data_IF_134846305213
#
_entry.id   IF_134846305213
#
_cell.length_a   1.000
_cell.length_b   1.000
_cell.length_c   1.000
_cell.angle_alpha   90.00
_cell.angle_beta   90.00
_cell.angle_gamma   90.00
#
_symmetry.space_group_name_H-M   'P 1'
#
loop_
_entity.id
_entity.type
_entity.pdbx_description
1 polymer ?
#
# COMPACT_ATOMS: atom_id res chain seq x y z
N UNK A 1 11.60 17.25 -19.62
CA UNK A 1 10.31 16.28 -20.14
C UNK A 1 10.70 14.77 -19.58
N UNK A 2 10.32 14.37 -18.99
CA UNK A 2 10.06 12.77 -18.63
C UNK A 2 9.74 12.18 -20.15
N UNK A 3 10.72 10.84 -20.47
CA UNK A 3 10.35 10.44 -21.81
C UNK A 3 9.58 8.92 -21.30
N UNK A 4 8.35 9.22 -20.62
CA UNK A 4 7.88 7.66 -20.49
C UNK A 4 6.45 7.86 -21.58
N UNK A 5 6.68 6.27 -22.30
CA UNK A 5 5.85 6.11 -23.51
C UNK A 5 4.67 5.31 -23.21
N UNK A 6 4.69 4.60 -21.97
CA UNK A 6 3.64 3.89 -22.05
C UNK A 6 3.14 3.95 -20.34
N UNK A 7 1.57 3.63 -20.61
CA UNK A 7 0.94 4.19 -18.88
C UNK A 7 -0.02 2.71 -18.89
N UNK A 8 0.22 2.22 -17.46
CA UNK A 8 -0.69 1.30 -17.41
C UNK A 8 -2.10 1.29 -16.59
N UNK A 9 -2.99 1.41 -17.29
CA UNK A 9 -4.42 1.80 -16.07
C UNK A 9 -5.16 -0.51 -16.27
N UNK A 10 -5.04 -0.04 -15.02
CA UNK A 10 -6.00 -1.80 -14.69
C UNK A 10 -7.79 -2.01 -15.55
N UNK A 11 -8.03 -0.84 -15.45
CA UNK A 11 -9.84 -0.84 -16.22
C UNK A 11 -9.48 -0.74 -18.05
N UNK A 12 -8.32 -0.80 -18.37
CA UNK A 12 -8.03 -0.18 -19.68
C UNK A 12 -7.38 -1.06 -20.56
N UNK A 13 -6.18 -2.00 -19.81
CA UNK A 13 -5.19 -2.68 -20.10
C UNK A 13 -5.70 -4.21 -19.54
N UNK A 14 -6.73 -4.28 -18.70
CA UNK A 14 -6.99 -5.79 -18.69
C UNK A 14 -8.49 -5.94 -19.08
N UNK A 15 -8.86 -6.81 -20.30
CA UNK A 15 -10.13 -7.48 -20.71
C UNK A 15 -10.75 -8.13 -19.95
N UNK A 16 -12.08 -7.28 -19.52
CA UNK A 16 -13.14 -7.56 -18.84
C UNK A 16 -13.81 -8.69 -19.05
N UNK A 17 -14.09 -9.25 -20.48
CA UNK A 17 -14.70 -10.20 -21.22
C UNK A 17 -14.17 -11.38 -20.94
N UNK A 18 -12.44 -11.44 -21.03
CA UNK A 18 -11.81 -12.63 -21.12
C UNK A 18 -11.52 -12.87 -19.65
N UNK A 19 -12.36 -13.81 -19.32
CA UNK A 19 -11.82 -14.30 -18.15
C UNK A 19 -10.64 -14.99 -17.82
N UNK A 20 -10.25 -15.68 -18.55
CA UNK A 20 -8.86 -16.46 -19.02
C UNK A 20 -7.51 -14.90 -18.44
N UNK A 21 -7.79 -14.33 -19.99
CA UNK A 21 -6.64 -13.31 -19.84
C UNK A 21 -7.33 -12.49 -18.31
N UNK A 22 -8.18 -11.77 -17.73
CA UNK A 22 -8.18 -11.09 -16.82
C UNK A 22 -7.57 -12.00 -15.28
N UNK A 23 -7.95 -13.17 -15.14
CA UNK A 23 -7.08 -14.00 -14.37
C UNK A 23 -5.54 -13.95 -14.14
N UNK A 24 -5.10 -14.02 -15.42
CA UNK A 24 -3.95 -13.64 -15.95
C UNK A 24 -3.32 -12.43 -15.32
N UNK A 25 -3.83 -11.89 -15.54
CA UNK A 25 -3.41 -10.22 -15.39
C UNK A 25 -3.92 -9.66 -14.45
N UNK A 26 -4.31 -10.48 -13.28
CA UNK A 26 -4.76 -10.12 -11.67
C UNK A 26 -3.72 -11.42 -11.44
N UNK A 27 -3.13 -12.15 -11.55
CA UNK A 27 -2.31 -12.75 -11.14
C UNK A 27 -0.63 -12.18 -11.02
N UNK A 28 -0.62 -11.15 -12.03
CA UNK A 28 0.53 -10.10 -12.49
C UNK A 28 0.42 -8.77 -12.03
N UNK A 29 -0.68 -7.89 -11.58
CA UNK A 29 -0.94 -7.08 -10.90
C UNK A 29 0.30 -6.35 -10.35
N UNK A 30 0.65 -7.36 -8.93
CA UNK A 30 1.69 -7.29 -7.85
C UNK A 30 3.18 -6.48 -9.07
N UNK A 31 3.50 -7.50 -9.19
CA UNK A 31 4.51 -7.39 -10.75
C UNK A 31 4.85 -6.00 -11.63
N UNK A 32 3.87 -5.66 -12.06
CA UNK A 32 3.32 -4.78 -12.79
C UNK A 32 3.07 -3.76 -11.81
N UNK A 33 3.20 -3.42 -11.00
CA UNK A 33 3.78 -2.04 -10.00
C UNK A 33 4.88 -2.17 -9.45
N UNK A 34 5.09 -3.16 -8.93
CA UNK A 34 6.75 -3.47 -8.77
C UNK A 34 7.66 -3.05 -9.56
N UNK A 35 7.22 -3.41 -11.07
CA UNK A 35 8.29 -2.90 -11.96
C UNK A 35 8.25 -1.55 -12.36
N UNK A 36 6.97 -0.98 -12.32
CA UNK A 36 6.63 0.65 -12.75
C UNK A 36 7.65 1.54 -11.86
N UNK A 37 8.07 2.39 -13.29
CA UNK A 37 8.94 3.44 -12.79
C UNK A 37 8.89 4.33 -11.60
N UNK A 38 7.05 4.81 -11.82
CA UNK A 38 6.46 5.46 -11.08
C UNK A 38 5.05 5.04 -10.81
N UNK A 39 4.17 5.01 -9.63
CA UNK A 39 2.71 4.32 -9.86
C UNK A 39 2.23 6.30 -9.36
N UNK A 40 0.91 6.36 -10.28
CA UNK A 40 -0.08 7.94 -9.89
C UNK A 40 -1.07 6.94 -9.33
N UNK A 41 -1.34 7.43 -7.55
CA UNK A 41 -2.28 7.42 -6.77
C UNK A 41 -3.08 8.84 -6.90
N UNK A 42 -4.50 8.12 -7.36
CA UNK A 42 -5.49 8.97 -7.06
C UNK A 42 -6.41 9.27 -5.51
N UNK A 43 -5.70 9.81 -4.58
CA UNK A 43 -6.20 9.74 -3.49
C UNK A 43 -7.01 10.81 -3.12
N UNK A 44 -7.35 11.74 -4.29
CA UNK A 44 -8.71 12.70 -4.48
C UNK A 44 -9.65 12.66 -4.76
N UNK A 45 -10.67 12.63 -4.31
CA UNK A 45 -12.57 12.88 -4.88
C UNK A 45 -12.40 11.52 -4.30
N UNK A 46 -13.88 10.72 -4.84
CA UNK A 46 -15.27 9.65 -4.66
C UNK A 46 -15.12 8.61 -5.73
N UNK A 47 -14.62 9.64 -7.10
CA UNK A 47 -14.97 8.88 -8.29
C UNK A 47 -14.12 8.97 -9.14
N UNK A 48 -13.65 8.38 -10.46
CA UNK A 48 -13.11 8.54 -11.37
C UNK A 48 -12.70 9.78 -12.45
N UNK A 49 -14.30 9.92 -12.14
CA UNK A 49 -14.39 11.15 -13.10
C UNK A 49 -14.12 12.94 -12.31
N UNK A 50 -13.64 12.61 -11.27
CA UNK A 50 -12.94 13.53 -10.18
C UNK A 50 -11.67 14.14 -10.61
N UNK A 51 -11.00 13.81 -11.27
CA UNK A 51 -9.56 14.03 -11.67
C UNK A 51 -8.62 14.22 -11.37
N UNK A 52 -7.22 14.62 -11.16
CA UNK A 52 -6.08 14.72 -10.71
C UNK A 52 -6.06 16.37 -9.84
N UNK A 53 -6.58 16.48 -8.68
CA UNK A 53 -5.87 18.47 -8.26
C UNK A 53 -4.58 18.70 -8.50
N UNK A 54 -5.17 19.72 -9.46
CA UNK A 54 -3.92 20.73 -10.09
C UNK A 54 -3.39 20.40 -11.60
N UNK A 55 -4.19 19.51 -11.97
CA UNK A 55 -4.39 18.75 -13.27
C UNK A 55 -5.36 19.27 -14.07
N UNK A 56 -5.44 19.50 -15.72
CA UNK A 56 -6.23 19.85 -16.61
C UNK A 56 -7.63 20.66 -15.82
N UNK A 57 -7.34 21.30 -15.20
CA UNK A 57 -8.67 22.63 -14.61
C UNK A 57 -9.22 21.78 -13.52
N UNK A 58 -9.15 20.54 -12.82
CA UNK A 58 -9.14 19.80 -11.36
C UNK A 58 -8.67 20.69 -10.50
N UNK A 59 -9.51 21.85 -9.89
CA UNK A 59 -8.97 22.88 -8.65
C UNK A 59 -8.38 22.17 -7.53
N UNK A 60 -7.16 22.63 -6.73
CA UNK A 60 -6.75 22.00 -5.71
C UNK A 60 -7.36 23.22 -4.67
N UNK A 61 -7.17 22.34 -3.19
CA UNK A 61 -7.28 23.38 -2.20
C UNK A 61 -6.51 24.19 -1.98
N UNK A 62 -6.48 25.47 -2.21
CA UNK A 62 -5.79 26.51 -1.44
C UNK A 62 -4.77 26.42 -0.13
N UNK A 63 -3.60 26.69 -0.75
CA UNK A 63 -2.33 26.50 0.69
C UNK A 63 -2.52 28.07 1.65
N UNK A 64 -2.93 27.57 2.62
CA UNK A 64 -3.19 29.11 3.48
C UNK A 64 -2.13 29.79 3.76
N UNK A 65 -1.75 31.01 3.54
CA UNK A 65 -0.65 31.84 3.53
C UNK A 65 -1.01 33.13 4.00
N UNK A 66 -0.18 33.64 4.85
CA UNK A 66 -0.13 35.00 5.33
C UNK A 66 1.21 35.69 5.39
N UNK A 67 1.66 37.02 4.42
CA UNK A 67 2.42 37.60 5.03
C UNK A 67 2.49 38.38 6.09
N UNK A 68 4.21 38.31 6.91
CA UNK A 68 4.08 39.20 8.26
C UNK A 68 5.26 39.89 8.23
N UNK A 69 5.62 41.03 8.43
CA UNK A 69 6.84 41.83 8.93
C UNK A 69 7.45 41.36 7.42
N UNK A 70 7.29 41.40 5.84
CA UNK A 70 8.42 40.89 5.03
C UNK A 70 8.55 39.74 4.63
N UNK A 71 7.60 38.71 5.81
CA UNK A 71 7.66 37.11 5.44
C UNK A 71 6.93 36.50 5.09
N UNK A 72 7.11 35.54 4.15
CA UNK A 72 5.58 35.07 3.71
C UNK A 72 5.82 33.24 4.74
N UNK A 73 4.43 33.87 5.11
CA UNK A 73 4.27 32.18 6.16
C UNK A 73 3.32 31.17 5.26
N UNK A 74 3.36 30.33 5.08
CA UNK A 74 2.67 29.21 4.18
C UNK A 74 2.36 28.01 5.45
N UNK A 75 0.90 27.49 5.45
CA UNK A 75 0.39 26.66 6.09
C UNK A 75 1.53 25.18 5.24
N UNK A 76 1.80 24.16 6.34
CA UNK A 76 2.13 22.78 5.97
C UNK A 76 1.58 22.04 5.42
N UNK A 77 0.06 22.13 5.44
CA UNK A 77 -0.65 21.30 4.75
C UNK A 77 -1.46 20.13 5.84
N UNK A 78 -2.34 19.75 5.83
CA UNK A 78 -2.73 18.60 6.89
C UNK A 78 -1.57 17.57 6.86
N UNK A 79 -1.09 16.34 7.42
CA UNK A 79 -0.28 15.50 7.39
C UNK A 79 -0.45 14.41 6.11
N UNK A 80 0.65 14.68 5.50
CA UNK A 80 0.57 13.23 4.18
C UNK A 80 -0.72 12.23 5.02
N UNK A 81 -0.38 11.26 5.64
CA UNK A 81 -0.94 10.20 6.41
C UNK A 81 -2.30 10.48 6.91
N UNK A 82 -2.80 11.56 7.05
CA UNK A 82 -3.84 11.83 7.40
C UNK A 82 -5.11 12.25 6.03
N UNK A 83 -4.35 12.94 5.32
CA UNK A 83 -5.41 12.97 4.07
C UNK A 83 -5.46 11.33 3.18
N UNK A 84 -4.10 10.81 3.10
CA UNK A 84 -4.47 9.17 2.69
C UNK A 84 -5.48 8.29 2.79
N UNK A 85 -5.13 8.48 4.45
CA UNK A 85 -5.76 7.75 5.20
C UNK A 85 -7.25 7.74 5.04
N UNK A 86 -8.07 8.91 4.41
CA UNK A 86 -8.90 9.01 5.12
C UNK A 86 -9.72 8.95 3.56
N UNK A 87 -9.12 8.82 2.28
CA UNK A 87 -9.16 8.53 0.61
C UNK A 87 -9.97 8.09 0.65
N UNK A 88 -11.09 7.45 -0.15
CA UNK A 88 -12.17 6.42 -0.89
C UNK A 88 -10.85 6.12 -1.49
N UNK A 89 -10.02 6.05 -2.04
CA UNK A 89 -8.73 5.50 -2.72
C UNK A 89 -8.25 4.07 -1.12
N UNK A 90 -8.10 4.53 -0.74
CA UNK A 90 -7.37 3.83 0.65
C UNK A 90 -8.16 2.85 1.50
N UNK A 91 -9.78 3.26 1.19
CA UNK A 91 -11.26 2.11 1.92
C UNK A 91 -10.60 0.93 0.85
N UNK A 92 -9.84 0.68 -0.42
CA UNK A 92 -10.82 -0.16 -1.27
C UNK A 92 -9.14 -1.22 -1.19
N UNK A 93 -9.92 -2.68 -1.17
CA UNK A 93 -8.86 -3.37 -1.07
C UNK A 93 -7.32 -3.98 -1.76
N UNK A 94 -7.80 -3.66 -3.45
CA UNK A 94 -7.37 -3.83 -4.16
C UNK A 94 -6.14 -2.32 -4.71
N UNK A 95 -6.34 -1.31 -3.26
CA UNK A 95 -4.82 -0.52 -3.05
C UNK A 95 -3.53 -0.81 -2.69
N UNK A 96 -4.00 -2.31 -1.96
CA UNK A 96 -2.66 -2.72 -1.35
C UNK A 96 -1.21 -3.16 -2.63
N UNK A 97 -1.83 -3.93 -3.45
CA UNK A 97 -1.65 -4.37 -4.77
C UNK A 97 -1.15 -3.13 -5.35
N UNK A 98 -1.64 -2.12 -5.48
CA UNK A 98 -1.27 -0.69 -6.36
C UNK A 98 -0.40 -0.16 -5.39
N UNK A 99 -0.31 0.25 -4.18
CA UNK A 99 0.78 0.99 -3.53
C UNK A 99 1.89 0.18 -2.64
N UNK A 100 1.52 -1.05 -2.27
CA UNK A 100 2.45 -1.56 -1.49
C UNK A 100 3.83 -2.19 -2.50
N UNK A 101 3.53 -2.79 -3.73
CA UNK A 101 4.78 -3.50 -4.55
C UNK A 101 5.46 -2.28 -5.23
N UNK A 102 4.65 -0.91 -4.98
CA UNK A 102 5.33 -0.22 -5.80
C UNK A 102 6.31 0.64 -5.49
N UNK A 103 7.71 0.98 -6.21
CA UNK A 103 8.83 1.49 -5.64
C UNK A 103 8.61 2.99 -5.58
N UNK A 104 8.12 4.04 -6.49
CA UNK A 104 7.77 5.29 -6.33
C UNK A 104 6.00 5.17 -6.88
N UNK A 105 5.78 6.12 -5.85
CA UNK A 105 4.28 6.54 -5.94
C UNK A 105 4.00 8.03 -5.60
N UNK A 106 3.38 8.60 -6.80
CA UNK A 106 3.03 9.93 -6.70
C UNK A 106 1.57 9.76 -6.28
N UNK A 107 1.37 10.94 -5.15
CA UNK A 107 0.03 10.35 -4.77
C UNK A 107 -0.68 11.97 -5.29
N UNK A 108 -1.94 11.86 -5.55
CA UNK A 108 -2.78 13.23 -5.50
C UNK A 108 -3.90 13.27 -4.75
N UNK A 109 -3.58 14.45 -3.65
CA UNK A 109 -4.37 14.53 -2.91
C UNK A 109 -5.32 15.89 -2.80
N UNK A 110 -6.51 16.08 -2.05
CA UNK A 110 -7.08 17.61 -2.74
C UNK A 110 -6.33 18.16 -1.97
N UNK A 111 -5.71 18.11 -1.31
CA UNK A 111 -4.27 19.08 -0.39
C UNK A 111 -3.28 19.69 -1.42
N UNK A 112 -2.15 18.49 -1.90
CA UNK A 112 -1.01 18.93 -2.19
C UNK A 112 -0.69 17.21 -3.32
N UNK A 113 0.42 17.16 -4.02
CA UNK A 113 0.35 15.88 -4.47
C UNK A 113 1.89 15.62 -3.92
N UNK A 114 2.12 14.45 -3.78
CA UNK A 114 3.13 13.79 -2.38
C UNK A 114 3.73 12.71 -3.65
N UNK A 115 5.22 13.11 -3.33
CA UNK A 115 6.39 11.90 -3.60
C UNK A 115 6.52 10.84 -2.51
N UNK A 116 6.73 9.85 -3.01
CA UNK A 116 6.96 8.55 -2.34
C UNK A 116 7.92 7.73 -2.73
N UNK A 117 8.94 7.11 -2.23
CA UNK A 117 9.69 5.98 -2.41
C UNK A 117 9.76 4.91 -1.12
N UNK A 118 10.65 3.78 -1.00
CA UNK A 118 10.84 3.45 -0.17
C UNK A 118 12.20 4.09 0.85
N UNK A 119 12.55 5.01 0.54
CA UNK A 119 13.93 5.93 1.20
C UNK A 119 13.14 7.43 1.23
N UNK A 120 12.19 7.99 0.75
CA UNK A 120 12.03 9.42 0.49
C UNK A 120 10.53 9.31 0.23
N UNK A 121 10.22 10.24 1.37
CA UNK A 121 9.21 11.49 1.37
C UNK A 121 9.04 12.91 0.56
N UNK A 122 8.41 13.30 -0.03
CA UNK A 122 8.65 15.25 -0.74
C UNK A 122 6.81 15.31 -0.76
N UNK A 123 6.82 16.29 0.15
CA UNK A 123 5.54 16.77 -0.04
C UNK A 123 5.44 18.50 -0.65
N UNK A 124 4.36 18.97 -1.88
CA UNK A 124 4.71 20.01 -2.55
C UNK A 124 4.75 21.39 -1.77
N UNK A 125 3.80 21.06 -0.26
CA UNK A 125 4.15 22.39 0.72
C UNK A 125 5.13 22.62 1.18
N UNK A 126 6.37 21.88 0.92
CA UNK A 126 7.60 22.06 1.79
C UNK A 126 8.72 21.99 0.85
N UNK A 127 8.70 22.82 0.75
CA UNK A 127 10.90 22.70 -0.39
C UNK A 127 11.37 22.48 0.87
N UNK A 128 11.76 21.14 0.82
CA UNK A 128 13.27 20.78 1.52
C UNK A 128 14.70 20.54 0.51
N UNK A 129 15.71 20.63 0.84
CA UNK A 129 17.12 20.89 0.06
C UNK A 129 17.44 19.39 -0.04
N UNK A 130 16.97 18.78 -1.36
CA UNK A 130 17.18 17.37 -1.28
C UNK A 130 19.04 17.20 -0.84
N UNK A 131 19.96 17.66 -0.63
CA UNK A 131 21.19 17.83 -0.30
C UNK A 131 21.03 17.50 0.84
N UNK A 132 20.21 18.53 1.79
CA UNK A 132 19.96 18.26 3.15
C UNK A 132 19.29 17.22 3.36
N UNK A 133 18.70 16.35 2.95
CA UNK A 133 17.90 15.14 3.39
C UNK A 133 18.84 13.78 3.23
N UNK A 134 19.55 14.19 2.45
CA UNK A 134 20.44 12.74 2.13
C UNK A 134 21.05 12.69 3.41
N UNK A 135 21.75 11.11 3.90
CA UNK A 135 22.55 10.47 4.79
C UNK A 135 23.89 11.22 4.76
N UNK A 136 24.20 11.99 5.75
CA UNK A 136 25.82 12.60 5.83
C UNK A 136 27.06 12.32 5.46
N UNK A 137 26.74 10.27 5.23
CA UNK A 137 28.04 9.21 4.82
C UNK A 137 27.78 9.18 3.68
N UNK A 138 26.59 8.59 3.77
CA UNK A 138 25.86 7.94 2.38
C UNK A 138 24.97 8.51 1.73
N UNK A 139 25.46 9.09 0.30
CA UNK A 139 24.65 10.49 -0.41
C UNK A 139 23.57 9.48 -1.30
N UNK A 140 23.58 7.79 -1.40
CA UNK A 140 22.86 7.02 -1.87
C UNK A 140 21.66 6.90 -1.14
N UNK A 141 21.20 7.14 -0.07
CA UNK A 141 20.73 7.15 1.19
C UNK A 141 20.04 8.55 1.59
N UNK A 142 18.58 8.58 1.90
CA UNK A 142 18.09 9.68 2.59
C UNK A 142 17.87 9.32 4.42
N UNK A 143 17.77 10.91 4.95
CA UNK A 143 17.77 10.73 6.32
C UNK A 143 16.45 9.64 6.68
N UNK A 144 16.49 9.10 7.33
CA UNK A 144 15.24 8.08 7.40
C UNK A 144 13.91 8.49 8.04
N UNK A 145 14.21 9.67 9.30
CA UNK A 145 13.61 10.85 10.33
C UNK A 145 13.10 11.73 9.79
N UNK A 146 13.10 12.13 8.63
CA UNK A 146 13.15 13.80 8.17
C UNK A 146 11.74 13.98 7.46
N UNK A 147 10.99 12.82 7.06
CA UNK A 147 9.73 13.57 6.57
C UNK A 147 8.07 12.52 6.69
N UNK A 148 7.14 13.41 6.37
CA UNK A 148 5.54 12.88 6.32
C UNK A 148 5.54 11.93 5.72
N UNK A 149 5.56 10.74 6.09
CA UNK A 149 4.91 9.13 5.15
C UNK A 149 3.34 9.46 5.24
N UNK A 150 3.22 9.24 3.93
CA UNK A 150 1.63 9.24 3.90
C UNK A 150 0.98 7.43 4.35
N UNK A 151 2.24 6.40 3.79
CA UNK A 151 2.09 5.14 3.59
C UNK A 151 2.99 4.46 4.93
N UNK A 152 2.28 3.72 5.79
CA UNK A 152 3.26 3.89 6.85
C UNK A 152 4.21 2.19 7.13
N UNK A 153 3.40 1.42 5.67
CA UNK A 153 3.99 -0.07 5.65
C UNK A 153 4.11 -0.04 4.68
N UNK A 154 5.15 0.12 3.44
CA UNK A 154 5.60 0.05 2.53
C UNK A 154 6.76 -0.96 1.69
N UNK A 155 7.16 -1.71 2.82
CA UNK A 155 8.05 -2.58 2.25
C UNK A 155 8.07 -4.23 3.37
N UNK A 156 8.66 -5.16 2.97
CA UNK A 156 8.37 -6.56 3.88
C UNK A 156 9.87 -6.17 4.89
N UNK A 157 9.58 -6.27 5.88
CA UNK A 157 10.70 -5.84 7.28
C UNK A 157 11.80 -6.99 6.84
N UNK A 158 12.75 -7.38 7.68
CA UNK A 158 14.08 -8.55 8.26
C UNK A 158 12.12 -9.30 9.35
N UNK A 159 11.79 -8.50 9.71
CA UNK A 159 10.94 -9.86 10.60
C UNK A 159 9.88 -9.97 9.95
N UNK A 160 9.59 -11.30 9.88
CA UNK A 160 8.46 -12.41 9.48
C UNK A 160 7.23 -12.05 9.97
N UNK A 161 7.24 -11.65 11.18
CA UNK A 161 6.17 -11.39 12.19
C UNK A 161 5.53 -10.27 11.22
N UNK A 162 5.40 -9.20 10.41
CA UNK A 162 5.22 -7.61 9.81
C UNK A 162 4.36 -8.27 9.08
N UNK A 163 4.46 -9.24 8.49
CA UNK A 163 2.84 -9.75 7.56
C UNK A 163 1.59 -9.52 8.41
N UNK A 164 1.79 -9.94 9.41
CA UNK A 164 0.64 -9.68 10.50
C UNK A 164 -0.04 -7.97 10.42
N UNK A 165 0.62 -7.03 10.47
CA UNK A 165 0.67 -5.95 9.98
C UNK A 165 0.12 -5.23 8.94
N UNK A 166 0.19 -5.86 8.03
CA UNK A 166 -0.04 -5.98 6.68
C UNK A 166 -1.52 -6.47 6.64
N UNK A 167 -1.88 -7.88 7.06
CA UNK A 167 -3.20 -8.37 7.36
C UNK A 167 -4.28 -7.70 8.04
N UNK A 168 -3.63 -7.21 9.28
CA UNK A 168 -4.51 -6.09 9.98
C UNK A 168 -4.95 -4.60 9.41
N UNK A 169 -3.75 -4.11 8.46
CA UNK A 169 -4.28 -2.99 7.70
C UNK A 169 -5.27 -3.42 6.32
N UNK A 170 -5.44 -4.93 6.04
CA UNK A 170 -5.84 -5.48 4.67
C UNK A 170 -7.27 -5.46 5.43
N UNK A 171 -7.10 -6.04 6.51
CA UNK A 171 -8.64 -6.37 7.04
C UNK A 171 -9.55 -5.27 7.60
N UNK A 172 -9.22 -4.20 7.03
CA UNK A 172 -9.83 -2.82 7.14
C UNK A 172 -10.54 -2.56 6.09
N UNK A 173 -10.20 -2.85 5.20
CA UNK A 173 -10.48 -2.13 3.43
C UNK A 173 -11.91 -2.93 2.97
N UNK A 174 -12.26 -2.55 2.28
CA UNK A 174 -13.88 -2.95 1.45
C UNK A 174 -13.23 -3.64 0.32
N UNK A 175 -14.39 -5.01 0.04
CA UNK A 175 -14.23 -5.69 -0.87
C UNK A 175 -15.17 -5.81 -1.77
N UNK A 176 -15.59 -5.57 -2.72
CA UNK A 176 -16.37 -5.29 -3.84
C UNK A 176 -17.35 -6.83 -3.93
N UNK A 177 -16.15 -8.03 -3.51
CA UNK A 177 -16.35 -9.16 -3.55
C UNK A 177 -15.46 -9.98 -3.10
N UNK A 178 -15.91 -10.43 -1.42
CA UNK A 178 -14.99 -11.06 -0.85
C UNK A 178 -14.12 -12.32 -1.05
N UNK A 179 -14.27 -12.84 -2.33
CA UNK A 179 -13.97 -13.67 -3.31
C UNK A 179 -12.44 -13.19 -3.20
N UNK A 180 -11.82 -11.99 -4.04
CA UNK A 180 -11.16 -11.71 -4.56
C UNK A 180 -10.08 -11.11 -3.24
N UNK A 181 -10.33 -11.22 -2.11
CA UNK A 181 -9.74 -11.04 -1.07
C UNK A 181 -8.15 -11.71 -0.96
N UNK A 182 -7.81 -13.23 -1.55
CA UNK A 182 -6.57 -13.65 -1.87
C UNK A 182 -5.93 -13.09 -2.59
N UNK A 183 -6.80 -12.76 -3.79
CA UNK A 183 -5.75 -11.90 -4.98
C UNK A 183 -5.69 -10.71 -4.56
N UNK A 184 -6.40 -9.61 -4.34
CA UNK A 184 -5.58 -8.59 -3.52
C UNK A 184 -4.93 -8.22 -2.44
N UNK A 185 -4.80 -9.88 -2.08
CA UNK A 185 -3.20 -9.64 -1.34
C UNK A 185 -2.37 -10.36 -1.74
N UNK A 186 -2.49 -11.04 -3.17
CA UNK A 186 -1.67 -11.60 -3.74
C UNK A 186 0.23 -11.79 -3.84
N UNK A 187 0.18 -10.09 -3.98
CA UNK A 187 1.23 -9.40 -4.39
C UNK A 187 2.11 -8.80 -3.11
N UNK A 188 2.14 -9.36 -2.21
CA UNK A 188 2.29 -8.89 -0.36
C UNK A 188 2.52 -10.35 -0.27
N UNK A 189 1.59 -11.35 -0.22
CA UNK A 189 2.39 -12.66 -0.34
C UNK A 189 3.88 -12.92 -1.21
N UNK A 190 3.53 -12.78 -2.26
CA UNK A 190 4.50 -12.93 -3.11
C UNK A 190 5.89 -12.10 -2.52
N UNK A 191 5.84 -10.83 -2.00
CA UNK A 191 6.99 -9.95 -1.48
C UNK A 191 7.81 -10.82 -0.21
N UNK A 192 6.54 -11.21 0.78
CA UNK A 192 7.14 -11.97 1.54
C UNK A 192 7.62 -13.21 1.21
N UNK A 193 6.94 -13.93 0.62
CA UNK A 193 7.73 -15.27 -0.03
C UNK A 193 9.38 -14.94 -0.09
N UNK A 194 9.76 -14.30 -1.18
CA UNK A 194 10.76 -13.73 -1.44
C UNK A 194 11.79 -13.07 -1.03
N UNK A 195 11.13 -12.45 0.64
CA UNK A 195 12.32 -12.01 1.36
C UNK A 195 13.25 -13.20 2.00
N UNK A 196 14.13 -12.17 2.93
CA UNK A 196 15.28 -12.77 3.44
C UNK A 196 15.25 -13.49 4.42
N UNK A 197 13.74 -13.95 4.99
CA UNK A 197 13.08 -14.79 5.67
C UNK A 197 11.95 -15.50 5.32
N UNK A 198 11.57 -16.23 3.93
CA UNK A 198 10.50 -16.37 3.35
C UNK A 198 9.04 -16.39 3.90
N UNK A 199 8.14 -16.02 4.26
CA UNK A 199 6.64 -16.25 4.59
C UNK A 199 5.84 -16.43 3.53
N UNK A 200 4.89 -18.13 3.55
CA UNK A 200 4.33 -18.59 2.67
C UNK A 200 3.51 -18.26 3.36
N UNK A 201 1.65 -18.74 2.57
CA UNK A 201 0.31 -19.15 3.02
C UNK A 201 -0.07 -20.01 2.79
N UNK A 202 -1.17 -20.32 3.61
CA UNK A 202 -2.62 -21.24 2.98
C UNK A 202 -3.23 -20.90 2.71
N UNK A 203 -4.27 -20.38 1.97
CA UNK A 203 -5.48 -19.70 1.93
C UNK A 203 -5.22 -18.84 2.04
N UNK A 204 -4.16 -17.81 2.38
CA UNK A 204 -4.15 -16.47 3.15
C UNK A 204 -3.60 -16.48 4.67
N UNK A 205 -3.41 -17.91 5.16
CA UNK A 205 -2.98 -18.04 6.92
C UNK A 205 -1.09 -17.68 6.20
N UNK A 206 -0.63 -16.88 7.39
CA UNK A 206 0.82 -16.89 7.13
C UNK A 206 1.32 -18.00 7.59
N UNK A 207 2.35 -18.64 7.19
CA UNK A 207 2.88 -19.83 8.11
C UNK A 207 4.13 -19.31 8.42
N UNK A 208 3.63 -18.49 9.67
CA UNK A 208 5.48 -17.96 10.72
C UNK A 208 6.12 -18.90 11.00
N UNK A 209 7.60 -18.67 10.63
CA UNK A 209 8.78 -19.42 11.20
C UNK A 209 8.79 -19.26 12.80
N UNK A 210 8.76 -20.59 13.56
CA UNK A 210 9.06 -20.35 15.05
C UNK A 210 10.37 -20.79 15.36
N UNK A 211 10.80 -19.82 16.28
CA UNK A 211 12.33 -20.25 16.76
C UNK A 211 12.74 -21.43 17.82
N UNK A 212 13.57 -22.00 18.20
CA UNK A 212 14.74 -21.95 16.94
C UNK A 212 14.24 -22.56 15.87
N UNK A 213 14.36 -22.33 14.44
CA UNK A 213 14.30 -22.82 12.96
C UNK A 213 14.27 -24.58 13.26
N UNK A 214 13.45 -25.20 14.11
CA UNK A 214 13.30 -26.71 14.14
C UNK A 214 11.64 -26.95 13.40
N UNK A 215 11.30 -27.25 12.38
CA UNK A 215 10.74 -27.59 11.46
C UNK A 215 9.36 -28.08 12.05
N UNK A 216 8.08 -27.47 12.84
CA UNK A 216 6.93 -28.27 12.50
C UNK A 216 6.04 -27.44 12.17
N UNK A 217 5.69 -27.75 10.52
CA UNK A 217 4.67 -27.23 9.91
C UNK A 217 3.60 -26.54 10.55
N UNK A 218 2.97 -27.63 11.27
CA UNK A 218 1.63 -27.40 12.17
C UNK A 218 2.40 -26.29 13.12
N UNK A 219 2.84 -25.76 14.20
CA UNK A 219 2.55 -24.46 14.99
C UNK A 219 3.05 -23.34 14.00
N UNK A 220 3.66 -23.84 13.09
CA UNK A 220 3.64 -22.28 12.26
C UNK A 220 2.41 -21.83 11.86
N UNK A 221 1.56 -23.11 11.41
CA UNK A 221 0.18 -22.48 11.15
C UNK A 221 -0.97 -22.10 11.92
N UNK A 222 -0.65 -23.10 13.17
CA UNK A 222 -1.30 -22.86 14.53
C UNK A 222 -0.91 -21.00 15.06
N UNK A 223 0.42 -20.62 14.67
CA UNK A 223 0.91 -19.22 14.99
C UNK A 223 0.33 -18.35 14.10
N UNK A 224 -0.08 -18.73 12.64
CA UNK A 224 -0.49 -18.35 11.61
C UNK A 224 -2.16 -17.89 11.94
N UNK A 225 -2.71 -18.83 12.36
CA UNK A 225 -4.24 -18.84 12.69
C UNK A 225 -4.39 -17.69 14.51
N UNK A 226 -3.02 -17.75 15.31
CA UNK A 226 -3.28 -16.90 16.18
C UNK A 226 -3.13 -15.38 16.48
N UNK A 227 -2.92 -14.98 14.97
CA UNK A 227 -3.06 -13.37 14.85
C UNK A 227 -4.55 -13.01 15.32
N UNK A 228 -3.95 -12.15 16.16
CA UNK A 228 -5.17 -11.09 16.74
C UNK A 228 -5.29 -9.73 16.03
N UNK A 229 -6.54 -8.93 15.92
CA UNK A 229 -6.54 -7.53 15.63
C UNK A 229 -7.09 -7.08 17.03
N UNK A 230 -5.85 -5.98 17.44
CA UNK A 230 -6.72 -4.86 18.57
C UNK A 230 -7.50 -4.46 18.59
N UNK A 231 -8.58 -3.66 17.69
CA UNK A 231 -9.72 -3.72 17.48
C UNK A 231 -10.48 -4.62 16.96
N UNK A 232 -10.79 -5.63 17.89
CA UNK A 232 -11.76 -6.61 17.67
C UNK A 232 -13.64 -6.66 17.08
N UNK A 233 -13.89 -5.30 17.35
CA UNK A 233 -15.16 -5.22 17.71
C UNK A 233 -15.36 -4.60 16.56
N UNK A 234 -14.63 -4.05 15.25
CA UNK A 234 -15.03 -3.12 13.99
C UNK A 234 -14.80 -4.49 12.97
N UNK A 235 -14.09 -5.56 12.97
CA UNK A 235 -14.00 -6.55 12.16
C UNK A 235 -15.42 -7.14 11.14
N UNK A 236 -15.61 -6.50 10.25
CA UNK A 236 -16.34 -7.66 9.11
C UNK A 236 -16.63 -9.05 9.50
N UNK A 237 -17.83 -9.57 9.75
CA UNK A 237 -17.29 -11.23 9.60
C UNK A 237 -16.79 -11.79 8.66
N UNK A 238 -16.53 -11.46 7.81
CA UNK A 238 -15.82 -11.52 6.64
C UNK A 238 -14.54 -12.12 6.85
N UNK A 239 -13.63 -11.42 7.90
CA UNK A 239 -12.14 -11.37 7.32
C UNK A 239 -11.88 -13.19 8.82
N UNK A 240 -12.56 -13.05 9.84
CA UNK A 240 -12.84 -14.75 10.35
C UNK A 240 -12.98 -15.76 9.53
N UNK A 241 -13.40 -15.27 8.26
CA UNK A 241 -14.81 -16.81 7.50
C UNK A 241 -14.04 -16.93 6.52
N UNK A 242 -12.33 -16.05 5.89
CA UNK A 242 -11.57 -16.13 5.00
C UNK A 242 -10.78 -17.32 5.73
N UNK A 243 -10.34 -17.32 6.62
CA UNK A 243 -9.73 -18.28 7.80
C UNK A 243 -10.16 -19.70 8.14
N UNK A 244 -11.43 -19.68 8.80
CA UNK A 244 -12.13 -20.46 9.41
C UNK A 244 -12.94 -20.91 8.43
N UNK A 245 -13.61 -20.65 7.35
CA UNK A 245 -15.14 -21.45 6.55
C UNK A 245 -14.29 -22.19 5.04
N UNK A 246 -12.97 -22.23 5.03
CA UNK A 246 -12.17 -23.66 4.21
C UNK A 246 -11.31 -24.17 4.76
N UNK A 247 -10.74 -24.09 6.21
CA UNK A 247 -10.22 -25.13 6.88
C UNK A 247 -10.92 -25.72 8.07
N UNK A 248 -12.32 -25.28 7.77
CA UNK A 248 -12.98 -26.11 8.74
C UNK A 248 -13.46 -27.88 7.57
N UNK A 249 -13.40 -27.22 6.27
CA UNK A 249 -13.43 -28.47 5.45
C UNK A 249 -12.02 -29.10 5.18
N UNK A 250 -10.96 -28.67 5.70
CA UNK A 250 -10.09 -29.51 5.51
C UNK A 250 -9.07 -30.15 6.52
N UNK A 251 -9.87 -29.81 7.87
CA UNK A 251 -10.24 -30.84 9.29
C UNK A 251 -10.90 -31.65 8.82
N UNK A 252 -11.87 -31.78 7.89
CA UNK A 252 -13.22 -32.76 8.07
C UNK A 252 -12.77 -34.10 7.25
N UNK A 253 -11.29 -33.94 6.61
CA UNK A 253 -10.78 -35.50 5.84
C UNK A 253 -9.62 -35.62 5.85
#
# INVERSE_FOLDING_TARGET
MLKFQYLWVDRYCIDQLDEEDKYHRIQQMGIIYANAVATIIAAAGDDPEYGLPGVNGTLRKLQPQVRIRGHLLASTLPHPNVSVNRSTWNTRAWTFQESIPSKRRILFTDDQVLFECNSMHCTESQSSILEELHDKYDKSRFKVDALCSALKWKTPTLDPSHIIHFLAEFSKKELSYPADAINAMRGIFQMFSKSAIPVYHLEGVPLLPVKPYGSLKKYSFFKGLSWYHQESWKLPSRVFVLVLGRVGWMLRR
#
